data_IF_962497707174
#
_entry.id   IF_962497707174
#
_cell.length_a   1.000
_cell.length_b   1.000
_cell.length_c   1.000
_cell.angle_alpha   90.00
_cell.angle_beta   90.00
_cell.angle_gamma   90.00
#
_symmetry.space_group_name_H-M   'P 1'
#
loop_
_entity.id
_entity.type
_entity.pdbx_description
1 polymer ?
#
# COMPACT_ATOMS: atom_id res chain seq x y z
N UNK A 1 22.26 27.09 -23.13
CA UNK A 1 21.46 25.75 -22.98
C UNK A 1 21.26 25.58 -22.01
N UNK A 2 20.23 25.37 -21.74
CA UNK A 2 18.72 25.38 -19.86
C UNK A 2 18.58 23.58 -20.02
N UNK A 3 19.43 23.20 -19.67
CA UNK A 3 18.67 21.57 -19.24
C UNK A 3 17.80 21.56 -17.99
N UNK A 4 16.54 21.61 -17.68
CA UNK A 4 15.72 21.76 -16.99
C UNK A 4 15.19 20.11 -16.52
N UNK A 5 16.02 19.62 -15.68
CA UNK A 5 15.45 18.20 -15.06
C UNK A 5 14.04 18.26 -14.81
N UNK A 6 13.35 17.70 -15.61
CA UNK A 6 11.91 17.75 -15.18
C UNK A 6 11.54 16.50 -14.76
N UNK A 7 11.63 16.38 -13.05
CA UNK A 7 11.24 15.37 -12.69
C UNK A 7 10.03 15.38 -12.11
N UNK A 8 8.93 15.04 -13.64
CA UNK A 8 7.74 14.17 -12.97
C UNK A 8 7.86 12.85 -12.18
N UNK A 9 7.64 13.15 -10.94
CA UNK A 9 7.26 12.09 -10.01
C UNK A 9 6.50 11.28 -10.56
N UNK A 10 6.49 9.82 -11.45
CA UNK A 10 5.27 9.42 -12.06
C UNK A 10 4.30 8.76 -10.81
N UNK A 11 3.41 9.51 -10.60
CA UNK A 11 2.27 9.27 -9.75
C UNK A 11 1.64 8.11 -10.09
N UNK A 12 1.86 6.80 -9.53
CA UNK A 12 1.32 5.61 -9.96
C UNK A 12 -0.15 5.24 -8.87
N UNK A 13 -1.29 6.28 -9.67
CA UNK A 13 -2.51 5.93 -9.36
C UNK A 13 -3.25 4.89 -9.37
N UNK A 14 -3.08 4.11 -8.73
CA UNK A 14 -3.53 2.63 -8.78
C UNK A 14 -4.77 2.62 -7.74
N UNK A 15 -6.03 3.36 -7.81
CA UNK A 15 -6.96 3.15 -6.87
C UNK A 15 -7.94 1.81 -7.19
N UNK A 16 -7.49 0.58 -5.65
CA UNK A 16 -8.04 -0.49 -6.18
C UNK A 16 -8.85 -1.08 -4.68
N UNK A 17 -10.17 -1.66 -4.37
CA UNK A 17 -10.58 -1.80 -3.33
C UNK A 17 -10.87 -3.62 -3.40
N UNK A 18 -10.03 -3.59 -1.89
CA UNK A 18 -10.02 -5.84 -1.85
C UNK A 18 -10.57 -5.89 -0.45
N UNK A 19 -11.12 -6.81 -0.04
CA UNK A 19 -11.88 -7.17 1.16
C UNK A 19 -10.66 -8.44 1.58
N UNK A 20 -9.83 -8.82 2.83
CA UNK A 20 -9.13 -9.24 3.14
C UNK A 20 -10.21 -10.36 4.50
N UNK A 21 -10.30 -11.42 4.03
CA UNK A 21 -11.36 -12.02 5.39
C UNK A 21 -10.06 -13.16 5.70
N UNK A 22 -10.58 -13.60 7.18
CA UNK A 22 -9.44 -14.29 7.89
C UNK A 22 -9.75 -15.54 7.22
N UNK A 23 -10.02 -16.16 6.59
CA UNK A 23 -10.03 -17.46 5.35
C UNK A 23 -9.23 -17.11 3.88
N UNK A 24 -9.02 -15.60 3.70
CA UNK A 24 -8.32 -15.39 2.74
C UNK A 24 -7.73 -13.75 3.12
N UNK A 25 -6.80 -13.98 3.88
CA UNK A 25 -5.93 -12.92 4.41
C UNK A 25 -5.05 -12.29 3.51
N UNK A 26 -4.79 -12.77 2.21
CA UNK A 26 -3.97 -12.13 1.13
C UNK A 26 -4.84 -11.92 -0.59
N UNK A 27 -4.30 -11.09 -0.92
CA UNK A 27 -4.50 -10.27 -2.08
C UNK A 27 -3.85 -9.58 -2.82
N UNK A 28 -3.92 -9.59 -4.43
CA UNK A 28 -2.69 -9.47 -4.78
C UNK A 28 -3.28 -8.38 -5.92
N UNK A 29 -2.69 -7.09 -5.84
CA UNK A 29 -3.07 -6.16 -7.22
C UNK A 29 -2.53 -5.68 -7.99
N UNK A 30 -2.32 -5.96 -9.20
CA UNK A 30 -1.51 -5.75 -10.41
C UNK A 30 -1.84 -4.51 -10.99
N UNK A 31 -0.48 -3.84 -11.36
CA UNK A 31 -0.70 -2.10 -11.87
C UNK A 31 0.17 -1.95 -13.08
N UNK A 32 -0.27 -1.50 -13.87
CA UNK A 32 1.10 -0.92 -14.98
C UNK A 32 1.57 0.19 -14.75
N UNK A 33 3.08 -0.02 -15.07
CA UNK A 33 3.69 1.23 -15.28
C UNK A 33 4.19 1.73 -16.38
N UNK A 34 3.88 2.66 -16.97
CA UNK A 34 4.98 3.30 -17.89
C UNK A 34 5.93 3.11 -18.73
N UNK A 35 5.89 2.25 -19.99
CA UNK A 35 7.59 1.62 -19.91
C UNK A 35 8.96 2.70 -20.35
N UNK A 36 8.45 4.11 -20.45
CA UNK A 36 8.98 5.17 -20.97
C UNK A 36 9.67 5.48 -19.13
N UNK A 37 8.94 5.24 -18.52
CA UNK A 37 9.18 6.09 -17.24
C UNK A 37 9.67 5.39 -16.25
N UNK A 38 10.88 5.44 -15.60
CA UNK A 38 11.72 4.80 -14.27
C UNK A 38 10.91 5.52 -12.97
N UNK A 39 10.53 4.92 -12.38
CA UNK A 39 9.48 5.38 -11.65
C UNK A 39 10.93 4.97 -10.17
N UNK A 40 11.16 6.00 -9.09
CA UNK A 40 12.66 5.92 -8.00
C UNK A 40 11.57 5.88 -7.33
N UNK A 41 10.44 6.41 -6.76
CA UNK A 41 9.78 6.50 -5.52
C UNK A 41 8.21 6.56 -5.67
N UNK A 42 7.64 5.74 -4.72
CA UNK A 42 6.02 5.74 -5.15
C UNK A 42 5.65 5.78 -3.39
N UNK A 43 4.40 5.79 -3.25
CA UNK A 43 3.50 6.05 -2.11
C UNK A 43 2.36 5.08 -2.83
N UNK A 44 2.13 4.24 -1.22
CA UNK A 44 1.32 3.60 -1.31
C UNK A 44 0.00 4.27 -0.08
N UNK A 45 -1.12 4.65 -0.30
CA UNK A 45 -2.47 5.11 0.33
C UNK A 45 -3.16 4.25 -0.04
N UNK A 46 -3.13 3.73 1.56
CA UNK A 46 -4.32 2.12 1.98
C UNK A 46 -5.45 2.99 2.89
N UNK A 47 -6.46 2.54 2.10
CA UNK A 47 -7.58 2.92 3.01
C UNK A 47 -8.26 1.46 3.78
N UNK A 48 -8.16 1.12 4.79
CA UNK A 48 -8.81 0.20 5.36
C UNK A 48 -9.79 0.24 6.24
N UNK A 49 -10.47 -0.97 6.91
CA UNK A 49 -11.50 -0.80 7.98
C UNK A 49 -11.34 -2.61 8.61
N UNK A 50 -9.95 -2.31 9.56
CA UNK A 50 -10.10 -3.60 10.35
C UNK A 50 -11.12 -4.39 11.05
N UNK A 51 -11.18 -5.58 10.62
CA UNK A 51 -12.53 -6.11 11.84
C UNK A 51 -12.44 -5.89 13.57
N UNK A 52 -13.33 -5.54 13.74
CA UNK A 52 -13.58 -5.33 15.15
C UNK A 52 -13.26 -6.71 16.32
N UNK A 53 -13.09 -7.71 16.13
CA UNK A 53 -12.65 -9.24 16.09
C UNK A 53 -10.99 -9.45 16.19
N UNK A 54 -10.57 -8.80 15.37
CA UNK A 54 -8.96 -8.68 15.21
C UNK A 54 -8.08 -8.56 16.46
N UNK A 55 -7.29 -9.41 16.71
CA UNK A 55 -6.10 -8.96 18.18
C UNK A 55 -5.49 -8.27 17.76
N UNK A 56 -5.74 -6.82 18.60
CA UNK A 56 -4.36 -5.63 18.56
C UNK A 56 -3.24 -6.38 18.77
N UNK A 57 -2.03 -5.77 17.95
CA UNK A 57 -0.67 -6.03 17.93
C UNK A 57 -0.36 -6.69 17.55
N UNK A 58 -0.98 -8.39 17.49
CA UNK A 58 -0.92 -9.64 16.83
C UNK A 58 -1.35 -9.31 15.74
N UNK A 59 -2.08 -8.72 15.28
CA UNK A 59 -3.15 -8.48 13.89
C UNK A 59 -2.00 -7.63 12.95
N UNK A 60 -1.53 -7.70 11.88
CA UNK A 60 -1.08 -6.44 11.15
C UNK A 60 -1.13 -7.30 9.57
N UNK A 61 -1.14 -5.77 8.63
CA UNK A 61 -1.10 -5.88 7.08
C UNK A 61 0.00 -5.93 6.88
N UNK A 62 0.90 -7.08 6.14
CA UNK A 62 1.83 -6.96 5.35
C UNK A 62 1.98 -6.64 3.64
N UNK A 63 2.62 -5.46 3.56
CA UNK A 63 2.35 -5.12 1.81
C UNK A 63 3.61 -5.51 1.56
N UNK A 64 3.75 -6.51 0.01
CA UNK A 64 4.46 -6.73 -0.75
C UNK A 64 4.44 -5.56 -1.74
N UNK A 65 5.67 -6.22 -2.51
CA UNK A 65 5.77 -5.10 -3.75
C UNK A 65 6.80 -6.56 -4.83
N UNK A 66 6.42 -7.24 -5.90
CA UNK A 66 7.14 -8.17 -6.26
C UNK A 66 7.93 -9.38 -5.66
N UNK A 67 7.25 -9.45 -4.82
CA UNK A 67 7.26 -10.88 -3.25
C UNK A 67 8.16 -10.12 -2.02
N UNK A 68 8.97 -8.71 -2.84
CA UNK A 68 9.67 -8.38 -1.77
C UNK A 68 8.60 -7.47 -0.57
N UNK A 69 9.43 -7.95 0.81
CA UNK A 69 8.27 -7.18 1.57
C UNK A 69 8.38 -5.70 1.87
N UNK A 70 7.36 -4.74 1.33
CA UNK A 70 7.82 -3.35 1.90
C UNK A 70 7.53 -2.21 3.32
N UNK A 71 6.88 -3.42 4.00
CA UNK A 71 6.60 -2.94 5.31
C UNK A 71 4.94 -3.61 5.89
N UNK A 72 5.27 -3.61 7.38
CA UNK A 72 4.15 -3.99 7.88
C UNK A 72 3.18 -3.12 9.14
N UNK A 73 2.07 -3.23 8.88
CA UNK A 73 1.56 -2.42 9.33
C UNK A 73 0.69 -3.05 10.40
N UNK A 74 1.09 -2.48 11.60
CA UNK A 74 0.24 -3.29 13.21
C UNK A 74 -1.00 -2.39 12.96
N UNK A 75 -2.01 -3.65 13.45
CA UNK A 75 -3.35 -2.96 13.62
C UNK A 75 -3.40 -2.81 15.41
N UNK A 76 -3.66 -1.05 16.12
CA UNK A 76 -4.29 -1.24 17.49
C UNK A 76 -5.31 -0.77 17.54
N UNK A 77 -5.94 -0.81 19.05
CA UNK A 77 -6.86 -1.38 19.33
C UNK A 77 -8.12 0.08 18.86
N UNK A 78 -7.55 1.23 18.79
CA UNK A 78 -8.32 2.32 18.35
C UNK A 78 -9.02 2.19 17.40
N UNK A 79 -8.21 1.24 16.36
CA UNK A 79 -8.55 1.46 14.43
C UNK A 79 -9.34 0.29 13.91
N UNK A 80 -9.67 -0.81 15.35
CA UNK A 80 -10.98 -1.62 15.28
C UNK A 80 -11.99 -1.07 15.09
N UNK A 81 -13.28 -1.86 14.20
CA UNK A 81 -14.31 -1.15 12.86
C UNK A 81 -14.16 0.08 13.37
N UNK A 82 -13.25 0.74 12.87
CA UNK A 82 -12.91 2.18 12.28
C UNK A 82 -12.44 2.50 11.07
N UNK A 83 -12.69 3.10 10.14
CA UNK A 83 -11.48 3.87 9.12
C UNK A 83 -10.66 4.29 9.29
N UNK A 84 -9.44 4.07 9.12
CA UNK A 84 -8.11 4.15 9.15
C UNK A 84 -7.24 4.10 7.54
N UNK A 85 -6.65 5.43 7.26
CA UNK A 85 -6.05 5.73 6.39
C UNK A 85 -4.07 5.11 6.95
N UNK A 86 -3.62 4.39 6.00
CA UNK A 86 -2.13 4.19 6.02
C UNK A 86 -1.33 4.96 4.68
N UNK A 87 -0.08 5.52 4.77
CA UNK A 87 0.45 6.11 4.29
C UNK A 87 1.90 5.41 4.44
N UNK A 88 2.71 4.63 2.78
CA UNK A 88 3.66 4.00 3.31
C UNK A 88 4.70 4.06 1.74
N UNK A 89 6.27 4.56 1.42
CA UNK A 89 6.67 4.78 0.49
C UNK A 89 6.89 3.12 -0.09
N UNK A 90 7.04 2.87 -0.79
CA UNK A 90 7.15 1.26 -1.85
C UNK A 90 8.76 2.24 -2.21
N UNK A 91 9.42 1.37 -2.79
CA UNK A 91 10.38 1.03 -3.58
C UNK A 91 9.80 -0.06 -4.75
N UNK A 92 9.36 0.43 -5.89
CA UNK A 92 9.26 -0.33 -7.06
C UNK A 92 10.24 -0.69 -8.13
#
# INVERSE_FOLDING_TARGET
FRGGLRVASPEVMAVVRMVLRGITPNGSIEFGMRSDEVVTKAMLNLEYTPSPSLLPVQSQLKVYLNDELMGVLPVTKEQLGKKTLAQMPINP
#
